data_IF_882665173856
#
_entry.id   IF_882665173856
#
_cell.length_a   1.000
_cell.length_b   1.000
_cell.length_c   1.000
_cell.angle_alpha   90.00
_cell.angle_beta   90.00
_cell.angle_gamma   90.00
#
_symmetry.space_group_name_H-M   'P 1'
#
loop_
_entity.id
_entity.type
_entity.pdbx_description
1 polymer ?
#
# COMPACT_ATOMS: atom_id res chain seq x y z
N UNK A 1 47.06 48.07 7.57
CA UNK A 1 46.87 47.52 5.91
C UNK A 1 45.66 46.38 6.54
N UNK A 2 44.34 46.44 6.53
CA UNK A 2 43.72 45.71 6.23
C UNK A 2 42.56 45.50 5.25
N UNK A 3 42.50 45.40 4.14
CA UNK A 3 42.06 46.05 3.13
C UNK A 3 40.85 44.47 2.62
N UNK A 4 41.38 43.66 3.21
CA UNK A 4 40.04 42.33 2.75
C UNK A 4 38.82 41.82 3.68
N UNK A 5 38.91 42.58 4.42
CA UNK A 5 37.32 42.08 5.21
C UNK A 5 36.43 43.01 4.43
N UNK A 6 36.27 43.77 3.21
CA UNK A 6 34.79 44.31 2.80
C UNK A 6 34.36 43.40 2.20
N UNK A 7 35.31 42.62 1.22
CA UNK A 7 34.82 41.72 0.16
C UNK A 7 33.87 40.37 0.31
N UNK A 8 33.50 39.99 1.79
CA UNK A 8 32.64 38.62 1.93
C UNK A 8 31.30 39.51 2.36
N UNK A 9 31.12 40.44 2.25
CA UNK A 9 29.61 41.36 2.21
C UNK A 9 28.91 41.25 0.99
N UNK A 10 29.53 41.39 0.23
CA UNK A 10 29.36 41.41 -1.44
C UNK A 10 29.03 39.73 -1.98
N UNK A 11 29.42 38.76 -1.47
CA UNK A 11 28.87 37.68 -2.25
C UNK A 11 27.37 37.07 -1.88
N UNK A 12 26.76 37.85 -2.56
CA UNK A 12 25.45 36.91 -2.69
C UNK A 12 25.62 35.58 -2.95
N UNK A 13 24.57 34.99 -2.50
CA UNK A 13 24.45 33.76 -2.57
C UNK A 13 23.47 33.49 -3.96
N UNK A 14 24.61 32.86 -4.30
CA UNK A 14 23.52 32.67 -6.43
C UNK A 14 21.89 31.51 -5.76
N UNK A 15 21.30 32.36 -6.22
CA UNK A 15 20.19 31.27 -6.09
C UNK A 15 19.58 30.64 -7.66
N UNK A 16 19.99 29.35 -7.21
CA UNK A 16 19.28 28.45 -8.96
C UNK A 16 17.69 28.71 -8.84
N UNK A 17 17.60 29.10 -9.79
CA UNK A 17 16.02 29.64 -10.56
C UNK A 17 15.07 27.71 -10.20
N UNK A 18 15.72 26.97 -10.39
CA UNK A 18 15.21 25.65 -10.66
C UNK A 18 14.83 25.18 -9.00
N UNK A 19 13.78 24.35 -9.05
CA UNK A 19 13.32 23.93 -7.72
C UNK A 19 13.29 22.53 -8.05
N UNK A 20 14.14 22.04 -6.97
CA UNK A 20 14.43 20.67 -7.21
C UNK A 20 13.80 19.69 -5.85
N UNK A 21 12.60 18.96 -6.32
CA UNK A 21 12.07 17.99 -5.33
C UNK A 21 12.88 16.99 -4.41
N UNK A 22 12.66 17.31 -2.54
CA UNK A 22 13.38 16.29 -1.98
C UNK A 22 13.20 14.56 -1.88
N UNK A 23 13.74 13.68 -1.89
CA UNK A 23 13.88 12.56 -2.43
C UNK A 23 12.25 11.60 -1.68
N UNK A 24 11.36 11.41 -2.78
CA UNK A 24 9.89 10.86 -1.91
C UNK A 24 9.91 9.90 -3.54
N UNK A 25 8.45 9.46 -3.15
CA UNK A 25 7.72 8.37 -4.13
C UNK A 25 7.13 9.34 -4.92
N UNK A 26 7.37 9.18 -6.50
CA UNK A 26 6.73 9.77 -7.25
C UNK A 26 5.58 9.08 -7.90
N UNK A 27 5.50 7.81 -8.01
CA UNK A 27 4.50 6.84 -9.06
C UNK A 27 3.88 5.65 -7.50
N UNK A 28 2.85 5.39 -7.36
CA UNK A 28 2.42 4.45 -6.03
C UNK A 28 2.58 2.91 -6.93
N UNK A 29 3.12 2.33 -5.85
CA UNK A 29 3.70 1.10 -5.86
C UNK A 29 2.93 -0.32 -6.06
N UNK A 30 1.27 0.17 -5.25
CA UNK A 30 0.22 -0.98 -5.19
C UNK A 30 -0.71 -0.59 -6.05
N UNK A 31 -1.26 0.49 -6.19
CA UNK A 31 -2.37 0.71 -7.43
C UNK A 31 -2.02 -0.31 -8.89
N UNK A 32 -0.92 -0.58 -9.50
CA UNK A 32 -1.38 -1.81 -10.67
C UNK A 32 -1.46 -3.11 -10.36
N UNK A 33 -1.27 -3.19 -8.99
CA UNK A 33 -1.34 -4.53 -7.89
C UNK A 33 -3.15 -4.60 -7.27
N UNK A 34 -3.85 -4.05 -7.67
CA UNK A 34 -5.07 -3.88 -7.16
C UNK A 34 -5.69 -3.93 -8.16
N UNK A 35 -7.61 -4.34 -7.93
CA UNK A 35 -8.74 -3.91 -8.99
C UNK A 35 -8.98 -2.33 -8.22
N UNK A 36 -8.84 -1.81 -9.65
CA UNK A 36 -9.23 -0.16 -10.06
C UNK A 36 -10.72 -0.31 -9.87
N UNK A 37 -11.59 0.37 -9.02
CA UNK A 37 -13.25 0.40 -9.50
C UNK A 37 -13.55 1.67 -10.01
N UNK A 38 -14.49 2.30 -10.71
CA UNK A 38 -14.88 4.04 -10.61
C UNK A 38 -15.97 3.67 -9.40
N UNK A 39 -15.88 4.50 -9.00
CA UNK A 39 -17.47 4.88 -7.68
C UNK A 39 -17.91 6.35 -8.17
N UNK A 40 -19.67 6.06 -8.58
CA UNK A 40 -20.17 7.15 -8.63
C UNK A 40 -21.15 7.45 -7.57
N UNK A 41 -20.78 7.84 -6.69
CA UNK A 41 -21.29 8.32 -5.18
C UNK A 41 -20.68 8.21 -3.72
N UNK A 42 -21.58 7.97 -2.53
CA UNK A 42 -21.14 7.88 -1.36
C UNK A 42 -20.09 6.18 -1.28
N UNK A 43 -20.99 5.35 -1.60
CA UNK A 43 -20.89 3.70 -1.50
C UNK A 43 -20.81 2.99 -2.77
N UNK A 44 -20.26 2.04 -2.80
CA UNK A 44 -20.35 1.22 -3.89
C UNK A 44 -20.49 -0.53 -2.87
N UNK A 45 -21.58 -1.38 -3.35
CA UNK A 45 -21.47 -2.81 -2.63
C UNK A 45 -20.91 -3.73 -3.49
N UNK A 46 -20.54 -4.76 -3.52
CA UNK A 46 -20.41 -6.50 -4.41
C UNK A 46 -21.08 -7.37 -3.78
N UNK A 47 -21.47 -8.08 -4.36
CA UNK A 47 -22.39 -9.23 -3.85
C UNK A 47 -21.55 -10.32 -4.24
N UNK A 48 -21.43 -11.34 -2.97
CA UNK A 48 -20.71 -12.45 -3.33
C UNK A 48 -21.24 -13.46 -2.59
N UNK A 49 -21.30 -14.55 -3.34
CA UNK A 49 -21.52 -15.59 -3.48
C UNK A 49 -21.20 -16.77 -2.23
N UNK A 50 -21.07 -17.24 -1.45
CA UNK A 50 -20.86 -18.84 -0.99
C UNK A 50 -20.33 -20.11 -2.24
N UNK A 51 -19.25 -20.95 -1.96
CA UNK A 51 -19.47 -21.96 -2.87
C UNK A 51 -20.40 -22.76 -2.48
N UNK A 52 -20.81 -23.69 -3.25
CA UNK A 52 -21.69 -24.57 -3.34
C UNK A 52 -21.29 -26.12 -3.78
N UNK A 53 -21.38 -27.07 -3.14
CA UNK A 53 -21.00 -28.75 -3.22
C UNK A 53 -21.98 -28.98 -3.68
N UNK A 54 -22.24 -30.12 -4.88
CA UNK A 54 -22.87 -30.89 -5.62
C UNK A 54 -22.93 -32.32 -4.71
N UNK A 55 -24.63 -32.80 -4.70
CA UNK A 55 -24.70 -33.91 -3.58
C UNK A 55 -24.71 -35.31 -4.66
N UNK A 56 -24.01 -36.23 -4.03
CA UNK A 56 -24.18 -37.05 -5.39
C UNK A 56 -25.70 -37.90 -5.11
N UNK A 57 -26.25 -38.14 -6.16
CA UNK A 57 -27.53 -38.95 -6.19
C UNK A 57 -27.24 -40.39 -6.01
N UNK A 58 -28.45 -41.16 -4.96
CA UNK A 58 -27.68 -42.53 -4.25
C UNK A 58 -28.98 -43.23 -4.77
N UNK A 59 -30.24 -43.03 -4.95
CA UNK A 59 -31.42 -43.30 -5.75
C UNK A 59 -31.80 -42.85 -6.94
N UNK A 60 -32.97 -43.69 -7.57
CA UNK A 60 -33.32 -43.37 -8.68
C UNK A 60 -34.50 -43.11 -8.45
N UNK A 61 -35.10 -41.89 -9.07
CA UNK A 61 -36.19 -41.51 -8.40
C UNK A 61 -36.01 -40.35 -7.73
N UNK A 62 -34.89 -40.31 -6.39
CA UNK A 62 -34.60 -39.69 -5.45
C UNK A 62 -35.66 -37.96 -5.87
N UNK A 63 -36.09 -37.52 -4.60
CA UNK A 63 -36.00 -35.97 -4.68
C UNK A 63 -35.21 -35.04 -4.78
N UNK A 64 -35.09 -34.01 -5.74
CA UNK A 64 -34.12 -33.20 -5.57
C UNK A 64 -33.92 -32.20 -4.28
N UNK A 65 -32.56 -32.69 -3.89
CA UNK A 65 -32.02 -32.03 -3.07
C UNK A 65 -31.56 -30.40 -3.21
N UNK A 66 -32.68 -29.55 -1.99
CA UNK A 66 -32.29 -27.96 -2.63
C UNK A 66 -31.68 -27.14 -1.59
N UNK A 67 -30.54 -26.76 -1.44
CA UNK A 67 -29.50 -25.80 -0.67
C UNK A 67 -29.95 -24.28 -1.21
N UNK A 68 -29.65 -23.77 0.09
CA UNK A 68 -29.83 -22.19 -0.36
C UNK A 68 -27.76 -21.76 -0.44
N UNK A 69 -27.77 -20.82 -1.33
CA UNK A 69 -26.64 -20.29 -1.60
C UNK A 69 -26.48 -18.86 -0.06
N UNK A 70 -25.32 -19.04 0.42
CA UNK A 70 -25.38 -18.29 1.16
C UNK A 70 -24.54 -16.43 0.31
N UNK A 71 -25.24 -15.31 0.47
CA UNK A 71 -25.20 -14.06 0.40
C UNK A 71 -24.59 -13.41 1.49
N UNK A 72 -23.10 -12.66 0.82
CA UNK A 72 -22.76 -11.86 1.61
C UNK A 72 -22.31 -10.38 0.94
N UNK A 73 -22.33 -9.64 1.16
CA UNK A 73 -22.11 -8.36 0.45
C UNK A 73 -20.65 -7.28 1.43
N UNK A 74 -19.75 -6.93 0.67
CA UNK A 74 -18.67 -5.92 0.58
C UNK A 74 -19.27 -4.62 0.48
N UNK A 75 -18.75 -3.36 1.30
CA UNK A 75 -18.68 -2.68 1.05
C UNK A 75 -17.22 -1.49 0.67
N UNK A 76 -17.59 -0.64 -0.24
CA UNK A 76 -16.44 0.28 -0.51
C UNK A 76 -16.92 1.73 -0.61
N UNK A 77 -15.81 2.65 0.24
CA UNK A 77 -16.49 3.94 0.92
C UNK A 77 -15.49 4.53 0.40
N UNK A 78 -15.58 5.48 -0.78
CA UNK A 78 -14.10 6.18 -0.92
C UNK A 78 -14.57 7.93 0.48
N UNK A 79 -13.61 8.17 0.32
CA UNK A 79 -13.36 9.13 1.24
C UNK A 79 -12.69 10.36 0.42
N UNK A 80 -12.74 11.70 0.82
CA UNK A 80 -12.10 13.14 -0.01
C UNK A 80 -10.67 13.27 0.80
N UNK A 81 -10.24 13.07 0.34
CA UNK A 81 -8.56 13.48 0.69
C UNK A 81 -8.24 15.22 0.01
N UNK A 82 -7.89 16.12 0.41
CA UNK A 82 -7.74 17.28 -0.18
C UNK A 82 -5.90 17.49 0.35
N UNK A 83 -5.36 18.52 -0.22
CA UNK A 83 -4.03 19.12 -0.05
C UNK A 83 -3.99 20.37 -0.69
N UNK A 84 -3.49 21.65 0.12
CA UNK A 84 -3.82 23.20 -0.58
C UNK A 84 -2.86 23.61 -0.22
N UNK A 85 -2.21 25.02 -1.39
CA UNK A 85 -0.92 25.40 -0.71
C UNK A 85 -1.36 26.97 -1.41
N UNK A 86 -0.78 27.64 -0.26
CA UNK A 86 -0.96 29.19 -0.46
C UNK A 86 0.38 29.87 -1.33
N UNK A 87 0.11 30.78 -1.65
CA UNK A 87 1.13 31.87 -2.37
C UNK A 87 1.00 33.27 -1.89
N UNK A 88 1.36 33.99 -1.40
CA UNK A 88 0.79 35.44 -0.87
C UNK A 88 1.74 35.99 -2.42
N UNK A 89 0.91 37.49 -2.09
CA UNK A 89 1.72 38.44 -3.51
C UNK A 89 3.08 38.80 -2.93
N UNK A 90 3.17 38.79 -1.88
CA UNK A 90 4.35 39.10 -1.05
C UNK A 90 5.68 38.00 -1.32
N UNK A 91 5.25 37.06 -1.21
CA UNK A 91 6.07 35.93 -1.82
C UNK A 91 6.66 36.17 -2.93
N UNK A 92 6.15 37.03 -3.91
CA UNK A 92 7.13 37.09 -5.22
C UNK A 92 7.53 38.07 -4.97
N UNK A 93 7.59 39.42 -4.24
CA UNK A 93 8.32 40.35 -4.38
C UNK A 93 9.64 39.79 -3.48
N UNK A 94 9.47 39.28 -2.29
CA UNK A 94 10.57 38.59 -1.11
C UNK A 94 11.70 37.63 -2.48
N UNK A 95 11.11 36.96 -3.20
CA UNK A 95 12.02 36.05 -3.56
C UNK A 95 12.65 36.54 -4.77
N UNK A 96 11.82 37.79 -5.36
CA UNK A 96 12.40 38.63 -6.15
C UNK A 96 12.47 37.94 -7.57
N UNK A 97 13.92 37.72 -8.57
CA UNK A 97 13.92 37.09 -9.43
C UNK A 97 13.41 35.77 -9.78
N UNK A 98 13.42 35.15 -9.13
CA UNK A 98 12.98 33.60 -8.27
C UNK A 98 11.21 33.26 -8.43
N UNK A 99 11.21 33.15 -9.79
CA UNK A 99 9.45 32.41 -9.92
C UNK A 99 9.22 31.45 -8.67
N UNK A 100 7.90 31.95 -8.48
CA UNK A 100 6.92 30.93 -7.64
C UNK A 100 6.81 29.40 -8.63
N UNK A 101 6.90 28.52 -7.54
CA UNK A 101 7.73 27.21 -7.74
C UNK A 101 6.03 26.71 -8.10
N UNK A 102 5.05 27.15 -9.04
CA UNK A 102 3.50 27.13 -9.19
C UNK A 102 3.44 25.10 -9.91
N UNK A 103 4.62 24.71 -10.52
CA UNK A 103 4.31 23.76 -11.54
C UNK A 103 4.89 22.66 -10.63
N UNK A 104 6.00 22.86 -10.04
CA UNK A 104 6.61 22.12 -8.92
C UNK A 104 5.42 21.56 -7.84
N UNK A 105 5.38 22.60 -7.45
CA UNK A 105 3.84 22.29 -6.38
C UNK A 105 2.62 21.64 -6.82
N UNK A 106 2.33 21.67 -8.21
CA UNK A 106 1.06 20.27 -8.66
C UNK A 106 1.90 19.43 -8.66
N UNK A 107 3.03 19.38 -9.45
CA UNK A 107 4.11 17.95 -9.29
C UNK A 107 4.27 17.30 -7.80
N UNK A 108 4.35 18.18 -7.04
CA UNK A 108 4.39 17.76 -5.35
C UNK A 108 3.02 16.93 -4.74
N UNK A 109 1.97 17.96 -5.09
CA UNK A 109 0.80 17.42 -4.73
C UNK A 109 0.33 16.31 -5.94
N UNK A 110 1.01 15.44 -7.02
CA UNK A 110 0.49 14.67 -7.60
C UNK A 110 1.31 13.08 -7.24
N UNK A 111 2.82 13.74 -6.17
CA UNK A 111 3.49 12.86 -5.46
C UNK A 111 2.77 12.36 -4.17
N UNK A 112 1.97 13.51 -3.28
CA UNK A 112 1.11 12.77 -2.22
C UNK A 112 0.10 11.98 -2.51
N UNK A 113 -0.65 12.75 -3.41
CA UNK A 113 -1.57 11.87 -4.17
C UNK A 113 -1.22 10.14 -4.44
N UNK A 114 0.11 10.07 -5.04
CA UNK A 114 0.07 8.64 -5.12
C UNK A 114 0.83 7.85 -3.62
N UNK A 115 1.02 8.81 -2.89
CA UNK A 115 1.62 7.86 -1.63
C UNK A 115 0.41 7.50 -0.72
N UNK A 116 -1.11 8.40 -0.99
CA UNK A 116 -2.03 8.71 0.13
C UNK A 116 -2.62 7.13 -0.79
N UNK A 117 -2.76 7.00 -2.27
CA UNK A 117 -3.38 5.59 -2.58
C UNK A 117 -2.80 4.42 -2.40
N UNK A 118 -1.17 4.09 -1.77
CA UNK A 118 -0.75 3.12 -1.23
C UNK A 118 -1.47 3.16 0.28
N UNK A 119 -1.06 4.20 0.90
CA UNK A 119 -1.40 4.25 2.34
C UNK A 119 -2.75 3.29 2.86
N UNK A 120 -3.81 4.10 1.26
CA UNK A 120 -5.17 3.78 1.92
C UNK A 120 -5.12 2.50 1.12
N UNK A 121 -4.69 1.38 0.50
CA UNK A 121 -4.29 -0.04 0.37
C UNK A 121 -3.96 -0.70 0.78
N UNK A 122 -3.09 -0.41 2.22
CA UNK A 122 -2.53 -0.77 3.33
C UNK A 122 -3.01 -0.80 4.28
N UNK A 123 -3.77 0.26 4.62
CA UNK A 123 -5.10 0.27 6.02
C UNK A 123 -6.28 -0.67 5.40
N UNK A 124 -6.59 -0.28 4.13
CA UNK A 124 -7.62 -1.32 3.57
C UNK A 124 -7.34 -3.00 3.69
N UNK A 125 -5.96 -3.28 3.40
CA UNK A 125 -5.54 -4.61 3.34
C UNK A 125 -5.52 -5.12 4.92
N UNK A 126 -5.00 -4.57 5.98
CA UNK A 126 -4.77 -4.54 7.54
C UNK A 126 -5.80 -4.56 8.15
N UNK A 127 -6.62 -3.78 7.95
CA UNK A 127 -7.89 -2.83 9.11
C UNK A 127 -9.10 -3.99 8.15
N UNK A 128 -10.23 -3.18 9.34
CA UNK A 128 -11.24 -4.03 9.20
C UNK A 128 -12.25 -3.83 7.38
N UNK A 129 -13.07 -4.38 7.18
CA UNK A 129 -13.61 -4.45 5.99
C UNK A 129 -15.19 -4.36 6.14
N UNK A 130 -16.08 -3.57 5.81
CA UNK A 130 -17.15 -3.68 5.92
C UNK A 130 -17.88 -4.44 5.42
N UNK A 131 -18.90 -5.35 5.89
CA UNK A 131 -19.62 -6.14 5.62
C UNK A 131 -21.27 -6.19 5.89
N UNK A 132 -22.35 -7.11 5.60
CA UNK A 132 -23.45 -7.15 6.01
C UNK A 132 -24.71 -6.51 4.67
N UNK A 133 -25.81 -6.16 5.25
CA UNK A 133 -26.95 -5.53 4.25
C UNK A 133 -26.80 -3.94 3.91
N UNK A 134 -26.44 -3.95 5.79
CA UNK A 134 -26.48 -2.39 5.82
C UNK A 134 -25.21 -1.40 5.75
N UNK A 135 -23.70 -2.53 6.08
CA UNK A 135 -22.33 -2.30 5.42
C UNK A 135 -22.03 -1.79 6.87
N UNK A 136 -22.43 -1.89 8.20
CA UNK A 136 -22.12 -1.50 9.59
C UNK A 136 -21.69 -2.23 10.39
N UNK A 137 -21.68 -3.72 9.76
CA UNK A 137 -20.59 -4.96 10.17
C UNK A 137 -18.94 -4.77 10.34
N UNK A 138 -17.93 -4.37 11.10
CA UNK A 138 -16.74 -4.41 10.62
C UNK A 138 -16.36 -5.52 10.63
N UNK A 139 -15.69 -6.57 9.87
CA UNK A 139 -14.93 -7.42 9.88
C UNK A 139 -13.53 -7.12 9.89
N UNK A 140 -12.86 -7.61 10.67
CA UNK A 140 -11.28 -7.65 11.12
C UNK A 140 -10.69 -8.81 10.19
N UNK A 141 -8.95 -8.94 9.97
CA UNK A 141 -8.44 -10.19 9.68
C UNK A 141 -8.52 -10.67 10.44
N UNK A 142 -8.76 -12.23 10.16
CA UNK A 142 -8.75 -13.12 11.19
C UNK A 142 -7.43 -13.80 12.10
N UNK A 143 -7.22 -14.46 12.51
CA UNK A 143 -6.23 -14.81 13.46
C UNK A 143 -5.39 -16.09 12.84
N UNK A 144 -6.60 -16.85 11.94
CA UNK A 144 -5.78 -17.94 10.93
C UNK A 144 -4.86 -17.17 9.71
N UNK A 145 -5.69 -15.96 9.29
CA UNK A 145 -4.98 -15.58 7.93
C UNK A 145 -3.44 -14.56 8.80
N UNK A 146 -2.91 -14.82 9.85
CA UNK A 146 -1.70 -14.02 10.87
C UNK A 146 -0.95 -15.28 10.27
N UNK A 147 0.69 -14.51 10.21
CA UNK A 147 1.81 -14.98 10.72
C UNK A 147 2.59 -14.70 11.33
N UNK A 148 2.70 -15.18 13.08
CA UNK A 148 3.17 -14.93 14.29
C UNK A 148 4.68 -14.89 13.85
N UNK A 149 5.26 -13.15 14.76
CA UNK A 149 6.45 -12.64 14.52
C UNK A 149 7.70 -13.85 15.36
N UNK A 150 7.29 -14.91 15.62
CA UNK A 150 8.11 -16.40 16.25
C UNK A 150 7.91 -17.28 15.52
N UNK A 151 6.96 -17.58 14.37
CA UNK A 151 7.00 -18.54 13.56
C UNK A 151 8.32 -19.47 13.78
N UNK A 152 7.90 -20.69 13.11
CA UNK A 152 9.18 -21.04 12.78
C UNK A 152 8.62 -22.69 12.23
N UNK A 153 9.03 -23.65 11.35
CA UNK A 153 8.61 -24.85 10.63
C UNK A 153 9.14 -25.86 12.15
N UNK A 154 10.26 -25.38 12.02
CA UNK A 154 11.15 -26.68 13.04
C UNK A 154 12.03 -26.07 14.47
N UNK A 155 12.18 -26.04 15.59
CA UNK A 155 12.81 -25.74 16.39
C UNK A 155 11.91 -24.70 17.64
N UNK A 156 12.77 -24.09 18.08
CA UNK A 156 12.32 -23.75 19.13
C UNK A 156 11.38 -22.10 19.08
N UNK A 157 10.72 -21.72 19.02
CA UNK A 157 9.99 -20.39 18.53
C UNK A 157 10.44 -19.39 19.45
N UNK A 158 11.19 -18.55 18.42
CA UNK A 158 11.93 -17.57 18.49
C UNK A 158 11.40 -16.00 17.52
N UNK A 159 11.24 -15.17 18.11
CA UNK A 159 11.21 -13.73 17.30
C UNK A 159 12.03 -13.88 16.04
N UNK A 160 11.90 -13.25 14.96
CA UNK A 160 12.07 -13.02 13.76
C UNK A 160 12.32 -12.11 12.49
N UNK A 161 12.79 -11.68 12.21
CA UNK A 161 12.62 -10.99 10.83
C UNK A 161 11.50 -11.76 9.68
N UNK A 162 11.83 -11.26 8.79
CA UNK A 162 10.83 -11.87 7.23
C UNK A 162 12.23 -13.15 7.05
N UNK A 163 11.59 -14.46 7.27
CA UNK A 163 12.19 -15.73 6.68
C UNK A 163 11.80 -16.71 5.87
N UNK A 164 12.13 -17.21 5.09
CA UNK A 164 11.38 -18.32 4.35
C UNK A 164 10.31 -19.01 4.54
N UNK A 165 10.64 -19.75 6.15
CA UNK A 165 9.43 -20.23 6.91
C UNK A 165 8.21 -19.75 6.51
N UNK A 166 8.53 -18.25 7.21
CA UNK A 166 6.99 -17.44 7.25
C UNK A 166 6.31 -17.39 5.89
N UNK A 167 7.04 -17.28 4.68
CA UNK A 167 6.86 -17.10 3.24
C UNK A 167 6.01 -17.78 2.88
N UNK A 168 7.14 -19.52 3.21
CA UNK A 168 5.92 -20.58 3.03
C UNK A 168 4.53 -20.69 3.69
N UNK A 169 4.68 -20.62 5.42
CA UNK A 169 3.20 -20.27 5.64
C UNK A 169 2.40 -19.51 4.94
N UNK A 170 2.90 -18.19 4.74
CA UNK A 170 1.85 -17.62 3.50
C UNK A 170 1.36 -18.29 2.33
N UNK A 171 1.91 -18.74 1.72
CA UNK A 171 1.93 -19.28 0.16
C UNK A 171 0.81 -20.64 0.55
N UNK A 172 1.29 -21.13 2.04
CA UNK A 172 0.11 -22.77 2.45
C UNK A 172 -0.74 -22.06 2.81
N UNK A 173 -1.29 -20.76 3.46
CA UNK A 173 -2.80 -20.38 3.91
C UNK A 173 -3.45 -20.04 2.38
N UNK A 174 -2.52 -19.35 1.46
CA UNK A 174 -3.34 -19.11 0.27
C UNK A 174 -3.50 -20.28 -0.59
N UNK A 175 -3.10 -21.27 -0.80
CA UNK A 175 -3.02 -22.63 -1.44
C UNK A 175 -4.40 -23.07 -0.46
N UNK A 176 -4.29 -23.41 0.69
CA UNK A 176 -5.26 -24.05 1.19
C UNK A 176 -7.28 -23.20 1.42
N UNK A 177 -6.69 -21.57 1.09
CA UNK A 177 -7.64 -21.22 0.52
C UNK A 177 -8.23 -21.03 -0.44
N UNK A 178 -8.24 -22.34 -1.49
CA UNK A 178 -8.47 -22.80 -3.05
C UNK A 178 -8.29 -21.40 -3.75
N UNK A 179 -7.15 -20.36 -3.52
CA UNK A 179 -6.30 -19.11 -4.59
C UNK A 179 -6.26 -19.39 -5.64
N UNK A 180 -6.62 -19.24 -7.04
CA UNK A 180 -6.74 -19.80 -8.21
C UNK A 180 -5.09 -19.24 -8.67
N UNK A 181 -4.32 -20.27 -8.75
CA UNK A 181 -2.76 -20.20 -9.56
C UNK A 181 -2.62 -19.17 -10.51
N UNK A 182 -3.39 -18.35 -11.12
CA UNK A 182 -3.66 -17.89 -12.24
C UNK A 182 -3.59 -16.30 -11.90
N UNK A 183 -3.81 -15.92 -10.41
CA UNK A 183 -4.18 -14.29 -9.88
C UNK A 183 -2.55 -14.42 -9.58
N UNK A 184 -1.87 -13.19 -10.00
CA UNK A 184 -0.98 -12.80 -9.15
C UNK A 184 -0.93 -12.68 -7.57
N UNK A 185 0.39 -13.21 -6.84
CA UNK A 185 0.37 -12.92 -5.41
C UNK A 185 1.40 -11.91 -5.76
N UNK A 186 1.07 -11.15 -4.61
CA UNK A 186 2.02 -9.86 -4.43
C UNK A 186 2.24 -9.81 -2.77
N UNK A 187 3.10 -9.38 -2.18
CA UNK A 187 3.63 -9.41 -1.53
C UNK A 187 4.96 -7.90 -0.93
N UNK A 188 3.93 -7.09 0.30
CA UNK A 188 4.28 -5.69 0.66
C UNK A 188 4.95 -5.84 1.58
N UNK A 189 6.23 -5.48 1.22
CA UNK A 189 7.74 -5.46 2.85
C UNK A 189 8.27 -4.19 2.47
N UNK A 190 9.08 -3.95 3.36
CA UNK A 190 9.95 -2.42 3.60
C UNK A 190 11.27 -3.06 3.14
N UNK A 191 12.24 -2.26 2.72
CA UNK A 191 13.58 -2.57 2.72
C UNK A 191 14.77 -3.52 3.53
N UNK A 192 14.26 -3.44 4.93
CA UNK A 192 14.49 -4.04 6.28
C UNK A 192 14.48 -5.71 6.13
N UNK A 193 12.97 -5.74 5.63
CA UNK A 193 13.06 -7.14 5.04
C UNK A 193 13.15 -7.77 4.12
N UNK A 194 13.44 -7.34 3.10
CA UNK A 194 14.19 -7.55 1.87
C UNK A 194 15.32 -8.52 2.14
N UNK A 195 16.75 -7.05 2.93
CA UNK A 195 18.00 -7.31 3.22
C UNK A 195 18.11 -8.47 4.68
N UNK A 196 16.59 -9.10 5.26
CA UNK A 196 16.57 -10.32 5.90
C UNK A 196 16.50 -11.18 4.97
N UNK A 197 15.63 -11.39 4.09
CA UNK A 197 15.33 -12.67 3.43
C UNK A 197 16.65 -12.87 2.60
N UNK A 198 17.76 -11.58 2.22
CA UNK A 198 18.57 -11.89 1.26
C UNK A 198 19.96 -12.06 1.93
N UNK A 199 20.25 -12.28 3.38
CA UNK A 199 21.28 -12.67 4.83
C UNK A 199 20.51 -14.05 4.62
N UNK A 200 19.82 -14.81 4.27
CA UNK A 200 19.25 -16.74 4.84
C UNK A 200 19.81 -17.03 3.46
N UNK A 201 20.82 -17.72 4.18
CA UNK A 201 21.75 -18.93 3.28
C UNK A 201 20.84 -19.75 1.83
N UNK A 202 19.69 -19.64 2.43
CA UNK A 202 18.74 -20.47 1.30
C UNK A 202 18.46 -19.82 -0.09
N UNK A 203 18.50 -18.30 0.51
CA UNK A 203 18.30 -17.66 -1.01
C UNK A 203 19.37 -17.36 -1.30
N UNK A 204 20.52 -17.41 -0.92
CA UNK A 204 21.89 -16.97 -1.26
C UNK A 204 22.80 -18.21 -1.95
N UNK A 205 21.95 -19.54 -2.02
CA UNK A 205 22.35 -21.02 -2.68
C UNK A 205 22.41 -20.68 -4.21
N UNK A 206 23.37 -21.28 -4.50
CA UNK A 206 23.39 -21.24 -6.56
C UNK A 206 22.51 -22.21 -6.83
N UNK A 207 22.24 -23.07 -5.97
CA UNK A 207 20.76 -24.47 -6.45
C UNK A 207 19.59 -23.61 -6.82
N UNK A 208 19.76 -22.96 -6.03
CA UNK A 208 18.20 -22.01 -6.28
C UNK A 208 18.63 -20.93 -7.27
N UNK A 209 17.92 -20.98 -8.34
CA UNK A 209 17.35 -19.75 -9.42
C UNK A 209 17.25 -18.60 -9.16
N UNK A 210 17.97 -18.29 -7.62
CA UNK A 210 17.52 -16.85 -7.11
C UNK A 210 19.12 -16.11 -7.48
N UNK A 211 19.96 -16.08 -7.69
CA UNK A 211 21.81 -15.93 -8.33
C UNK A 211 21.05 -14.78 -8.87
N UNK A 212 20.15 -14.40 -9.46
CA UNK A 212 19.91 -13.33 -10.34
C UNK A 212 19.81 -12.22 -9.05
N UNK A 213 18.59 -12.68 -7.71
CA UNK A 213 18.24 -11.29 -7.21
C UNK A 213 19.35 -11.02 -6.35
N UNK A 214 20.63 -11.58 -6.03
CA UNK A 214 21.54 -11.82 -5.61
C UNK A 214 22.46 -10.57 -6.11
N UNK A 215 22.75 -10.94 -7.16
CA UNK A 215 23.64 -10.01 -8.58
C UNK A 215 23.06 -8.61 -8.77
N UNK A 216 21.43 -8.68 -8.99
CA UNK A 216 21.10 -7.49 -8.51
C UNK A 216 20.56 -6.32 -7.74
N UNK A 217 20.74 -7.08 -6.56
CA UNK A 217 19.91 -6.70 -5.37
C UNK A 217 19.03 -6.62 -5.03
N UNK A 218 17.80 -6.85 -5.77
CA UNK A 218 16.53 -6.75 -6.05
C UNK A 218 15.80 -8.52 -6.61
N UNK A 219 14.89 -8.64 -5.33
CA UNK A 219 14.27 -9.34 -5.43
C UNK A 219 12.88 -9.05 -5.71
N UNK A 220 12.87 -9.39 -7.29
CA UNK A 220 11.79 -9.34 -8.04
C UNK A 220 10.16 -10.22 -7.86
N UNK A 221 10.91 -11.49 -8.03
CA UNK A 221 9.72 -12.93 -7.68
C UNK A 221 10.67 -13.53 -7.26
N UNK A 222 10.30 -14.69 -5.55
CA UNK A 222 10.33 -15.41 -4.92
C UNK A 222 8.94 -16.38 -4.43
N UNK A 223 9.36 -17.27 -4.71
CA UNK A 223 8.02 -18.91 -4.13
C UNK A 223 6.89 -18.06 -4.79
N UNK A 224 6.74 -17.91 -6.07
CA UNK A 224 5.21 -17.50 -6.45
C UNK A 224 5.27 -16.09 -6.23
N UNK A 225 5.87 -15.22 -5.11
CA UNK A 225 5.31 -14.13 -4.56
C UNK A 225 5.76 -12.78 -5.49
N UNK A 226 5.24 -12.03 -6.01
CA UNK A 226 6.35 -10.22 -6.51
C UNK A 226 6.33 -9.05 -5.27
N UNK A 227 7.41 -9.27 -5.08
CA UNK A 227 7.52 -8.74 -3.90
C UNK A 227 7.30 -7.25 -4.45
N UNK A 228 6.85 -6.19 -3.33
CA UNK A 228 6.99 -4.78 -3.85
C UNK A 228 7.01 -3.89 -2.67
N UNK A 229 8.54 -3.07 -2.81
CA UNK A 229 8.59 -2.41 -1.65
C UNK A 229 8.09 -1.12 -1.37
N UNK A 230 7.92 -1.06 -0.32
CA UNK A 230 7.14 0.62 0.26
C UNK A 230 8.23 1.08 1.34
N UNK A 231 7.85 2.14 1.32
CA UNK A 231 8.44 2.77 2.30
C UNK A 231 8.24 2.42 3.81
N UNK A 232 9.15 2.41 4.53
CA UNK A 232 8.87 1.72 6.11
C UNK A 232 8.01 2.39 7.13
N UNK A 233 7.48 3.62 7.05
CA UNK A 233 6.70 4.80 7.62
C UNK A 233 5.52 4.43 6.95
N UNK A 234 4.91 3.34 5.90
CA UNK A 234 3.43 3.15 5.28
C UNK A 234 3.13 2.15 5.96
N UNK A 235 3.81 1.35 6.27
CA UNK A 235 3.71 0.05 6.78
C UNK A 235 3.59 -0.12 8.54
N UNK A 236 2.61 -0.82 9.13
CA UNK A 236 2.46 -0.35 10.47
C UNK A 236 3.81 -0.99 11.16
N UNK A 237 3.88 -0.57 11.98
CA UNK A 237 4.81 -0.80 13.18
C UNK A 237 4.62 -0.37 14.68
N UNK A 238 4.82 -1.51 15.85
CA UNK A 238 4.49 -1.59 16.80
C UNK A 238 6.01 -1.25 17.42
N UNK A 239 6.41 -0.07 18.15
CA UNK A 239 7.38 0.55 18.66
C UNK A 239 7.87 -0.16 20.34
N UNK A 240 6.79 -0.48 20.81
CA UNK A 240 7.13 -1.54 22.18
C UNK A 240 7.05 -2.62 21.50
N UNK A 241 7.75 -3.62 20.82
CA UNK A 241 8.08 -5.02 20.43
C UNK A 241 8.85 -4.83 19.13
N UNK A 242 8.73 -4.20 18.35
CA UNK A 242 10.20 -3.81 17.19
C UNK A 242 9.48 -4.34 16.12
N UNK A 243 8.09 -4.54 16.17
CA UNK A 243 7.87 -5.62 15.32
C UNK A 243 7.15 -4.45 14.07
N UNK A 244 7.29 -4.70 12.98
CA UNK A 244 6.93 -4.25 11.87
C UNK A 244 5.58 -5.59 10.69
N UNK A 245 4.57 -4.93 11.00
CA UNK A 245 3.21 -5.91 9.69
C UNK A 245 3.63 -5.72 8.29
N UNK A 246 4.25 -6.35 7.68
CA UNK A 246 4.47 -6.85 6.40
C UNK A 246 2.75 -7.50 5.60
N UNK A 247 2.29 -7.54 4.61
CA UNK A 247 1.00 -8.59 4.38
C UNK A 247 1.37 -9.15 2.97
N UNK A 248 0.91 -10.34 2.31
CA UNK A 248 0.79 -11.01 1.17
C UNK A 248 -0.69 -10.88 0.87
N UNK A 249 -1.20 -10.70 -0.43
CA UNK A 249 -2.21 -10.68 -0.90
C UNK A 249 -2.58 -11.10 -2.61
N UNK A 250 -3.80 -11.68 -2.90
CA UNK A 250 -4.24 -11.46 -4.22
C UNK A 250 -4.49 -10.26 -4.90
N UNK A 251 -4.21 -10.24 -6.07
CA UNK A 251 -4.87 -8.85 -6.63
C UNK A 251 -6.16 -8.89 -6.57
N UNK A 252 -7.33 -9.95 -6.73
CA UNK A 252 -8.60 -10.18 -6.92
C UNK A 252 -9.12 -9.74 -5.27
N UNK A 253 -8.34 -9.92 -4.09
CA UNK A 253 -8.47 -9.86 -2.82
C UNK A 253 -8.62 -8.18 -2.52
N UNK A 254 -7.84 -7.51 -3.17
CA UNK A 254 -7.66 -5.87 -2.53
C UNK A 254 -8.70 -5.49 -4.44
N UNK A 255 -9.79 -4.23 -3.67
CA UNK A 255 -10.34 -3.26 -4.74
C UNK A 255 -10.03 -1.74 -3.60
N UNK A 256 -9.25 -0.82 -5.32
CA UNK A 256 -9.34 0.49 -5.21
C UNK A 256 -10.68 1.59 -5.74
N UNK A 257 -11.32 1.75 -4.92
CA UNK A 257 -11.90 3.06 -5.52
C UNK A 257 -11.19 4.04 -5.98
N UNK A 258 -10.54 4.82 -7.15
CA UNK A 258 -9.96 5.42 -7.01
C UNK A 258 -10.61 6.67 -8.09
N UNK A 259 -11.82 7.99 -7.64
CA UNK A 259 -12.05 8.56 -8.16
C UNK A 259 -11.49 10.04 -9.33
N UNK A 260 -9.96 9.23 -9.58
CA UNK A 260 -8.76 10.88 -9.70
C UNK A 260 -8.29 11.57 -9.26
N UNK A 261 -8.03 12.46 -9.31
CA UNK A 261 -7.14 13.91 -8.79
C UNK A 261 -8.08 14.93 -9.76
N UNK A 262 -8.37 16.08 -9.17
CA UNK A 262 -8.91 17.67 -9.39
C UNK A 262 -7.90 18.42 -8.98
N UNK A 263 -6.85 19.82 -9.38
CA UNK A 263 -6.17 20.47 -9.25
C UNK A 263 -7.22 21.58 -9.65
N UNK A 264 -7.81 22.48 -8.75
CA UNK A 264 -8.03 24.02 -8.47
C UNK A 264 -6.83 25.13 -8.30
N UNK A 265 -7.01 26.27 -9.13
CA UNK A 265 -5.94 26.99 -8.97
C UNK A 265 -6.98 28.34 -8.90
N UNK A 266 -7.05 28.89 -7.66
CA UNK A 266 -8.08 29.79 -7.94
C UNK A 266 -7.14 30.86 -6.89
N UNK A 267 -7.55 32.54 -6.79
CA UNK A 267 -6.90 33.29 -5.72
C UNK A 267 -8.56 33.34 -5.02
N UNK A 268 -7.35 33.92 -3.63
CA UNK A 268 -8.45 33.36 -2.40
C UNK A 268 -8.74 34.90 -2.26
N UNK A 269 -9.80 35.71 -2.48
CA UNK A 269 -10.04 37.44 -1.75
C UNK A 269 -10.26 37.10 -0.45
N UNK A 270 -10.74 36.18 0.73
CA UNK A 270 -10.56 36.10 1.98
C UNK A 270 -9.29 35.68 2.29
N UNK A 271 -8.12 35.39 1.41
CA UNK A 271 -6.70 35.43 2.10
C UNK A 271 -5.99 36.47 1.83
N UNK A 272 -6.02 37.70 1.47
CA UNK A 272 -5.20 38.43 1.13
C UNK A 272 -5.08 38.72 -0.64
N UNK A 273 -5.82 38.08 -1.26
CA UNK A 273 -5.49 37.48 -2.76
C UNK A 273 -4.86 36.81 -3.16
N UNK A 274 -4.50 36.01 -2.04
CA UNK A 274 -2.95 34.70 -2.14
C UNK A 274 -3.64 33.80 -3.20
N UNK A 275 -2.76 32.89 -4.03
CA UNK A 275 -2.88 31.90 -4.87
C UNK A 275 -3.19 31.06 -4.04
N UNK A 276 -3.79 29.96 -4.67
CA UNK A 276 -4.81 29.04 -3.98
C UNK A 276 -4.56 27.33 -5.09
N UNK A 277 -3.48 26.81 -4.81
CA UNK A 277 -3.59 25.74 -5.33
C UNK A 277 -3.87 24.57 -4.46
N UNK A 278 -4.75 23.83 -4.67
CA UNK A 278 -5.83 22.61 -4.35
C UNK A 278 -5.96 21.92 -4.90
N UNK A 279 -5.21 20.16 -4.69
CA UNK A 279 -5.67 19.22 -5.03
C UNK A 279 -6.66 18.46 -4.45
N UNK A 280 -7.84 18.01 -5.12
CA UNK A 280 -8.80 17.10 -4.15
C UNK A 280 -9.04 15.45 -4.70
N UNK A 281 -9.02 14.26 -4.26
CA UNK A 281 -9.21 13.36 -5.04
C UNK A 281 -10.09 12.48 -3.97
N UNK A 282 -10.83 11.92 -4.63
CA UNK A 282 -12.02 10.83 -3.83
C UNK A 282 -10.92 9.31 -3.62
N UNK A 283 -10.77 8.81 -2.58
CA UNK A 283 -10.22 7.38 -2.35
C UNK A 283 -10.74 6.31 -1.49
N UNK A 284 -10.77 5.37 -1.81
CA UNK A 284 -10.94 4.46 -0.59
C UNK A 284 -10.23 2.95 -1.47
N UNK A 285 -10.58 1.92 0.10
CA UNK A 285 -10.17 0.52 -0.49
C UNK A 285 -11.15 -0.29 0.43
N UNK A 286 -11.10 -1.41 -0.11
CA UNK A 286 -11.68 -2.32 1.06
C UNK A 286 -11.02 -3.68 0.33
N UNK A 287 -10.77 -5.08 1.67
CA UNK A 287 -10.83 -6.15 1.26
C UNK A 287 -12.06 -7.25 0.75
N UNK A 288 -11.77 -7.74 -0.13
CA UNK A 288 -13.10 -8.50 -0.62
C UNK A 288 -13.68 -9.78 0.06
N UNK A 289 -12.07 -10.53 0.21
CA UNK A 289 -12.13 -11.67 1.12
C UNK A 289 -11.05 -11.55 1.99
N UNK A 290 -11.62 -12.38 3.52
CA UNK A 290 -10.31 -12.30 4.64
C UNK A 290 -9.16 -13.58 4.00
N UNK A 291 -9.45 -14.62 3.16
CA UNK A 291 -8.51 -15.49 2.77
C UNK A 291 -7.84 -15.43 1.96
N UNK A 292 -8.13 -14.31 1.03
CA UNK A 292 -7.32 -14.00 -0.19
C UNK A 292 -5.96 -12.76 0.39
N UNK A 293 -5.69 -12.61 2.21
CA UNK A 293 -5.00 -11.61 2.35
C UNK A 293 -4.22 -12.11 3.93
N UNK A 294 -2.77 -12.25 3.62
CA UNK A 294 -1.92 -12.96 4.33
C UNK A 294 -1.14 -12.06 5.55
N UNK A 295 -1.63 -11.39 6.78
CA UNK A 295 -0.91 -10.55 7.40
C UNK A 295 0.20 -11.36 8.18
N UNK A 296 1.64 -10.69 7.89
CA UNK A 296 2.96 -11.42 8.19
C UNK A 296 3.73 -10.14 9.13
N UNK A 297 4.09 -10.98 10.43
CA UNK A 297 4.81 -9.83 11.79
C UNK A 297 6.24 -10.15 11.11
N UNK A 298 7.14 -9.39 11.24
CA UNK A 298 8.35 -9.68 11.17
C UNK A 298 9.09 -8.36 12.46
N UNK A 299 10.35 -9.06 13.00
CA UNK A 299 10.58 -8.35 13.91
C UNK A 299 11.69 -7.45 13.29
N UNK A 300 12.21 -5.91 13.35
CA UNK A 300 13.07 -5.26 13.35
C UNK A 300 13.98 -5.32 13.92
N UNK A 301 13.67 -5.50 14.73
CA UNK A 301 15.20 -4.77 16.19
C UNK A 301 16.29 -6.07 16.11
N UNK A 302 16.36 -7.30 15.83
CA UNK A 302 17.01 -8.15 15.45
C UNK A 302 18.45 -8.30 14.38
#
# INVERSE_FOLDING_TARGET
>A
MSAIAQIPQYFTTEFTSNWEHLLQQKVSKLREFVSVESVRGKEKTFNQMAAVEMTKITARAADTNISDVALAKRWLRPYPYEHATLFDEWDAEYLGEVSLPQSETVANHAMAYMRTCDKVIIDAALGSAYTGETGVTATALPSGQKVAVDYVETGSAANSGLTIAKLRQAAYLLNEAEVDDSDPRIIVVSAKQIQDLLRTTEVTSADYNSVKALVQGQLDTFMGFKFRRVASSLLPYVAATGVRTCFAYVRSGLKLADAGRKVHVDIRADKSHALQIRTVASLGATRMEEKKVVEIAADEVL
#
